data_IF_504391743366
#
_entry.id   IF_504391743366
#
_cell.length_a   1.000
_cell.length_b   1.000
_cell.length_c   1.000
_cell.angle_alpha   90.00
_cell.angle_beta   90.00
_cell.angle_gamma   90.00
#
_symmetry.space_group_name_H-M   'P 1'
#
loop_
_entity.id
_entity.type
_entity.pdbx_description
1 polymer ?
#
# COMPACT_ATOMS: atom_id res chain seq x y z
N UNK A 1 -0.85 -30.95 -30.56
CA UNK A 1 -1.00 -30.44 -29.21
C UNK A 1 0.24 -29.77 -28.26
N UNK A 2 1.24 -30.13 -28.48
CA UNK A 2 2.11 -29.58 -27.60
C UNK A 2 2.32 -27.98 -27.36
N UNK A 3 2.22 -27.30 -28.84
CA UNK A 3 2.14 -26.04 -29.42
C UNK A 3 1.29 -25.31 -29.12
N UNK A 4 0.50 -25.99 -28.43
CA UNK A 4 -1.08 -24.76 -28.05
C UNK A 4 -0.79 -24.84 -27.09
N UNK A 5 -0.05 -25.02 -25.62
CA UNK A 5 -0.01 -25.08 -24.30
C UNK A 5 1.60 -24.40 -23.95
N UNK A 6 2.79 -24.25 -24.95
CA UNK A 6 3.75 -23.45 -25.08
C UNK A 6 2.99 -21.73 -25.66
N UNK A 7 2.22 -22.02 -26.32
CA UNK A 7 1.95 -20.15 -27.62
C UNK A 7 1.27 -19.97 -25.65
N UNK A 8 0.33 -20.67 -24.92
CA UNK A 8 -0.16 -20.13 -23.99
C UNK A 8 0.46 -19.05 -22.81
N UNK A 9 1.55 -20.60 -22.13
CA UNK A 9 2.35 -19.78 -21.15
C UNK A 9 2.83 -18.44 -21.53
N UNK A 10 3.41 -18.70 -23.21
CA UNK A 10 3.83 -17.27 -23.75
C UNK A 10 3.10 -15.99 -23.72
N UNK A 11 1.95 -16.44 -23.79
CA UNK A 11 1.20 -15.27 -24.23
C UNK A 11 0.84 -14.96 -22.50
N UNK A 12 0.52 -15.64 -21.35
CA UNK A 12 0.38 -15.44 -20.10
C UNK A 12 1.65 -14.12 -20.08
N UNK A 13 2.65 -15.08 -20.11
CA UNK A 13 3.90 -14.29 -19.33
C UNK A 13 4.31 -13.04 -20.24
N UNK A 14 3.76 -12.37 -21.41
CA UNK A 14 4.03 -11.55 -21.89
C UNK A 14 2.45 -10.62 -21.72
N UNK A 15 1.25 -11.17 -20.79
CA UNK A 15 0.34 -10.15 -20.65
C UNK A 15 0.73 -9.65 -19.30
N UNK A 16 1.42 -10.23 -18.57
CA UNK A 16 2.02 -10.44 -17.00
C UNK A 16 2.85 -9.38 -17.01
N UNK A 17 3.80 -8.79 -18.72
CA UNK A 17 5.11 -8.11 -18.11
C UNK A 17 4.37 -6.60 -18.96
N UNK A 18 3.54 -7.16 -19.82
CA UNK A 18 2.56 -5.76 -20.16
C UNK A 18 1.97 -5.28 -18.90
N UNK A 19 1.58 -5.42 -18.06
CA UNK A 19 0.48 -4.86 -16.78
C UNK A 19 1.87 -4.60 -15.82
N UNK A 20 2.85 -4.99 -15.90
CA UNK A 20 3.89 -4.69 -14.91
C UNK A 20 4.60 -3.25 -16.10
N UNK A 21 4.55 -3.30 -16.88
CA UNK A 21 4.71 -2.13 -17.71
C UNK A 21 4.16 -0.91 -17.67
N UNK A 22 2.52 -1.07 -17.21
CA UNK A 22 1.23 -0.10 -17.70
C UNK A 22 1.54 0.55 -16.34
N UNK A 23 1.34 -0.72 -15.33
CA UNK A 23 1.80 -0.30 -13.66
C UNK A 23 3.17 0.83 -13.48
N UNK A 24 4.29 0.40 -14.04
CA UNK A 24 5.25 1.50 -14.06
C UNK A 24 5.21 2.91 -14.27
N UNK A 25 4.68 2.70 -16.02
CA UNK A 25 4.63 3.90 -16.95
C UNK A 25 3.50 5.00 -16.28
N UNK A 26 2.41 4.26 -15.28
CA UNK A 26 1.61 5.09 -14.51
C UNK A 26 2.46 5.74 -12.98
N UNK A 27 2.78 4.91 -12.59
CA UNK A 27 3.67 5.49 -11.42
C UNK A 27 4.35 6.02 -11.79
N UNK A 28 5.46 6.33 -12.71
CA UNK A 28 6.46 7.53 -13.42
C UNK A 28 5.37 8.90 -13.43
N UNK A 29 4.35 8.22 -13.82
CA UNK A 29 3.55 9.27 -14.50
C UNK A 29 3.39 10.05 -13.11
N UNK A 30 3.07 9.39 -12.37
CA UNK A 30 2.33 10.12 -10.95
C UNK A 30 2.93 10.62 -10.43
N UNK A 31 4.67 10.10 -10.09
CA UNK A 31 5.51 10.52 -9.21
C UNK A 31 6.15 11.65 -9.88
N UNK A 32 6.27 11.99 -11.12
CA UNK A 32 6.92 13.20 -12.33
C UNK A 32 5.85 14.30 -12.00
N UNK A 33 4.59 14.17 -12.06
CA UNK A 33 3.70 15.01 -11.85
C UNK A 33 3.29 15.35 -10.83
N UNK A 34 3.52 14.59 -9.25
CA UNK A 34 3.71 14.94 -7.74
C UNK A 34 5.03 16.22 -7.65
N UNK A 35 6.10 15.43 -8.36
CA UNK A 35 7.28 16.09 -8.28
C UNK A 35 7.66 17.61 -8.67
N UNK A 36 7.01 17.91 -9.99
CA UNK A 36 6.83 19.43 -10.60
C UNK A 36 5.79 19.88 -10.24
N UNK A 37 4.72 19.85 -8.77
CA UNK A 37 3.55 20.44 -8.43
C UNK A 37 2.73 20.66 -9.47
N UNK A 38 2.65 19.96 -10.16
CA UNK A 38 1.54 20.15 -11.19
C UNK A 38 0.05 18.87 -10.65
N UNK A 39 0.19 18.35 -9.71
CA UNK A 39 -0.69 17.72 -8.78
C UNK A 39 -0.62 18.43 -7.73
N UNK A 40 -1.95 19.40 -7.95
CA UNK A 40 -2.42 19.91 -6.36
C UNK A 40 -2.98 18.80 -5.39
N UNK A 41 -2.72 18.25 -4.46
CA UNK A 41 -3.53 17.61 -3.61
C UNK A 41 -4.15 18.44 -2.59
N UNK A 42 -5.68 18.12 -2.52
CA UNK A 42 -6.63 19.22 -1.97
C UNK A 42 -7.31 18.85 -0.41
N UNK A 43 -6.35 18.65 0.70
CA UNK A 43 -6.39 18.08 2.03
C UNK A 43 -7.89 18.88 2.14
N UNK A 44 -9.15 18.26 2.31
CA UNK A 44 -10.28 18.32 3.39
C UNK A 44 -10.26 17.21 4.67
N UNK A 45 -11.84 17.75 5.16
CA UNK A 45 -12.20 17.18 6.70
C UNK A 45 -12.52 15.78 6.27
N UNK A 46 -11.72 14.66 6.09
CA UNK A 46 -12.11 13.63 5.54
C UNK A 46 -12.55 12.72 6.36
N UNK A 47 -13.75 11.91 6.51
CA UNK A 47 -14.01 10.59 7.02
C UNK A 47 -13.04 9.34 6.78
N UNK A 48 -12.15 8.85 7.87
CA UNK A 48 -11.62 8.16 7.81
C UNK A 48 -12.13 6.63 7.21
N UNK A 49 -13.41 6.17 8.00
CA UNK A 49 -14.07 4.92 7.87
C UNK A 49 -14.53 4.82 5.93
N UNK A 50 -14.44 6.20 5.43
CA UNK A 50 -14.91 5.78 4.34
C UNK A 50 -13.91 5.65 3.00
N UNK A 51 -12.56 6.09 3.78
CA UNK A 51 -11.76 5.75 2.51
C UNK A 51 -10.87 4.34 3.15
N UNK A 52 -11.20 4.14 4.32
CA UNK A 52 -10.66 2.62 4.72
C UNK A 52 -11.64 1.77 4.01
N UNK A 53 -12.94 1.67 3.84
CA UNK A 53 -13.68 0.68 2.99
C UNK A 53 -13.58 0.59 1.65
N UNK A 54 -13.28 2.02 1.34
CA UNK A 54 -13.05 1.87 -0.20
C UNK A 54 -11.55 1.26 -0.50
N UNK A 55 -10.71 1.25 0.56
CA UNK A 55 -9.14 0.47 0.58
C UNK A 55 -9.67 -1.08 0.42
N UNK A 56 -10.82 -1.49 1.99
CA UNK A 56 -10.93 -2.73 2.10
C UNK A 56 -11.58 -3.49 0.86
N UNK A 57 -12.77 -2.82 0.33
CA UNK A 57 -13.37 -2.91 -0.76
C UNK A 57 -12.81 -3.49 -1.94
N UNK A 58 -11.26 -2.48 -2.51
CA UNK A 58 -10.41 -2.98 -3.46
C UNK A 58 -9.37 -4.25 -3.48
N UNK A 59 -9.59 -4.69 -2.33
CA UNK A 59 -8.47 -5.29 -2.01
C UNK A 59 -9.27 -6.93 -1.47
N UNK A 60 -10.45 -6.84 -1.25
CA UNK A 60 -11.26 -7.93 -0.69
C UNK A 60 -11.40 -8.81 -1.80
N UNK A 61 -11.36 -8.94 -2.97
CA UNK A 61 -11.33 -10.28 -4.03
C UNK A 61 -9.76 -10.88 -4.04
N UNK A 62 -8.62 -10.17 -4.00
CA UNK A 62 -7.39 -10.42 -4.02
C UNK A 62 -7.14 -11.21 -2.50
N UNK A 63 -7.56 -10.58 -1.83
CA UNK A 63 -7.00 -11.21 -0.15
C UNK A 63 -8.25 -12.43 -0.04
N UNK A 64 -9.47 -12.65 -0.23
CA UNK A 64 -9.70 -13.93 -0.83
C UNK A 64 -9.38 -15.03 -1.71
N UNK A 65 -8.47 -14.26 -2.57
CA UNK A 65 -7.88 -15.78 -3.33
C UNK A 65 -7.28 -16.63 -2.75
N UNK A 66 -6.84 -15.80 -1.93
CA UNK A 66 -5.39 -16.05 -0.90
C UNK A 66 -5.92 -16.46 0.54
N UNK A 67 -7.45 -16.72 0.72
CA UNK A 67 -8.26 -16.88 1.86
C UNK A 67 -7.44 -15.91 3.51
N UNK A 68 -6.82 -14.76 2.84
CA UNK A 68 -6.05 -13.97 4.08
C UNK A 68 -7.74 -13.35 4.33
N UNK A 69 -7.56 -12.84 6.03
CA UNK A 69 -8.52 -12.17 6.55
C UNK A 69 -8.16 -10.86 6.45
N UNK A 70 -9.13 -9.87 5.52
CA UNK A 70 -8.94 -8.83 5.69
C UNK A 70 -9.79 -7.80 6.52
N UNK A 71 -9.63 -7.30 7.50
CA UNK A 71 -10.36 -6.74 8.47
C UNK A 71 -9.94 -5.49 8.77
N UNK A 72 -11.43 -5.04 9.08
CA UNK A 72 -11.18 -2.95 9.19
C UNK A 72 -11.77 -2.89 10.63
N UNK A 73 -10.91 -2.20 11.16
CA UNK A 73 -11.99 -1.51 12.72
C UNK A 73 -12.85 -0.65 12.44
N UNK A 74 -14.12 -0.56 13.48
CA UNK A 74 -14.76 0.89 12.73
C UNK A 74 -14.50 1.93 13.35
N UNK A 75 -14.53 3.48 12.98
CA UNK A 75 -14.02 4.44 13.18
C UNK A 75 -14.68 5.73 12.75
N UNK A 76 -14.92 6.64 14.12
CA UNK A 76 -15.26 8.06 13.20
C UNK A 76 -14.59 9.31 13.01
N UNK A 77 -13.16 8.54 13.06
CA UNK A 77 -12.05 9.77 12.98
C UNK A 77 -12.16 10.09 11.53
N UNK A 78 -11.50 11.47 11.71
CA UNK A 78 -10.94 12.53 10.81
C UNK A 78 -9.87 13.17 10.77
N UNK A 79 -10.04 13.23 9.52
CA UNK A 79 -7.89 13.59 8.98
C UNK A 79 -7.83 14.56 8.31
N UNK A 80 -7.40 15.71 7.68
CA UNK A 80 -6.93 16.34 6.68
C UNK A 80 -6.23 16.05 5.63
N UNK A 81 -7.06 15.30 5.13
CA UNK A 81 -6.18 14.90 4.16
C UNK A 81 -7.01 14.88 2.82
N UNK A 82 -6.59 14.64 1.28
CA UNK A 82 -7.37 14.48 0.18
C UNK A 82 -7.13 12.41 0.14
N UNK A 83 -8.77 12.41 -0.04
CA UNK A 83 -9.37 11.11 0.19
C UNK A 83 -8.60 10.03 -0.76
N UNK A 84 -8.97 11.11 -2.09
CA UNK A 84 -8.66 10.04 -3.56
C UNK A 84 -6.72 9.49 -3.34
N UNK A 85 -6.08 10.35 -2.72
CA UNK A 85 -4.73 9.83 -2.88
C UNK A 85 -4.09 8.99 -1.61
N UNK A 86 -5.22 9.17 -1.00
CA UNK A 86 -4.72 8.66 0.39
C UNK A 86 -5.12 6.92 0.01
N UNK A 87 -6.26 6.70 -0.11
CA UNK A 87 -7.10 5.68 -0.87
C UNK A 87 -5.39 4.78 -1.28
N UNK A 88 -4.90 5.59 -2.59
CA UNK A 88 -3.88 4.80 -3.52
C UNK A 88 -2.75 4.92 -2.53
N UNK A 89 -2.78 5.59 -1.54
CA UNK A 89 -1.56 5.36 -0.79
C UNK A 89 -1.33 4.30 0.30
N UNK A 90 -2.55 3.90 0.61
CA UNK A 90 -3.08 3.06 1.83
C UNK A 90 -3.21 1.63 0.92
N UNK A 91 -3.58 1.77 -0.66
CA UNK A 91 -4.09 0.66 -1.57
C UNK A 91 -2.46 -0.20 -1.30
N UNK A 92 -1.25 1.01 -1.85
CA UNK A 92 -0.13 0.24 -2.12
C UNK A 92 0.14 -0.21 -0.50
N UNK A 93 0.06 0.08 0.51
CA UNK A 93 0.35 -0.02 1.96
C UNK A 93 -0.17 -1.94 1.55
N UNK A 94 -1.33 -1.92 2.03
CA UNK A 94 -2.38 -3.32 1.81
C UNK A 94 -2.41 -4.28 1.04
N UNK A 95 -1.42 -4.01 -0.67
CA UNK A 95 -1.49 -4.53 -1.77
C UNK A 95 -0.34 -5.55 -1.23
N UNK A 96 1.13 -4.73 -0.26
CA UNK A 96 2.14 -4.95 -0.13
C UNK A 96 2.09 -5.98 1.09
N UNK A 97 0.86 -5.78 2.05
CA UNK A 97 0.32 -6.56 3.16
C UNK A 97 -0.04 -7.94 2.75
N UNK A 98 -0.95 -8.21 1.80
CA UNK A 98 -1.76 -9.15 1.33
C UNK A 98 -0.33 -9.90 0.49
N UNK A 99 0.09 -9.29 -0.03
CA UNK A 99 1.72 -10.05 -0.82
C UNK A 99 2.15 -11.21 -0.25
N UNK A 100 2.79 -9.90 0.87
CA UNK A 100 3.68 -10.99 1.54
C UNK A 100 2.95 -11.76 2.88
N UNK A 101 1.82 -12.13 3.04
CA UNK A 101 1.47 -12.98 3.92
C UNK A 101 0.94 -13.78 3.55
N UNK A 102 0.89 -15.05 4.15
CA UNK A 102 0.74 -16.53 3.23
C UNK A 102 -0.67 -16.83 3.24
N UNK A 103 -0.74 -18.09 2.70
CA UNK A 103 -2.57 -18.17 2.55
C UNK A 103 -3.07 -18.29 4.06
N UNK A 104 -4.22 -17.84 4.14
CA UNK A 104 -4.72 -18.15 5.26
C UNK A 104 -4.72 -17.11 6.82
N UNK A 105 -3.77 -16.07 6.15
CA UNK A 105 -3.05 -15.21 6.81
C UNK A 105 -3.63 -14.43 7.21
N UNK A 106 -3.40 -12.99 7.86
CA UNK A 106 -4.34 -11.78 8.69
C UNK A 106 -3.65 -10.68 8.04
N UNK A 107 -4.59 -9.64 7.65
CA UNK A 107 -4.49 -8.28 7.44
C UNK A 107 -5.53 -7.63 8.37
N UNK A 108 -5.00 -6.38 9.09
CA UNK A 108 -5.77 -5.75 9.74
C UNK A 108 -5.69 -4.20 9.71
N UNK A 109 -6.72 -3.29 9.41
CA UNK A 109 -6.45 -1.74 9.02
C UNK A 109 -7.43 -1.36 10.83
N UNK A 110 -6.34 -0.45 11.66
CA UNK A 110 -6.85 0.28 12.73
C UNK A 110 -6.67 1.81 12.23
N UNK A 111 -7.45 2.43 13.10
CA UNK A 111 -7.44 4.11 13.14
C UNK A 111 -7.61 4.54 14.46
N UNK A 112 -6.22 5.26 15.07
CA UNK A 112 -6.57 5.83 16.00
C UNK A 112 -6.02 7.37 16.33
N UNK A 113 -6.92 8.05 17.12
CA UNK A 113 -6.26 9.34 17.36
C UNK A 113 -5.38 9.62 18.41
N UNK A 114 -4.19 10.51 17.90
CA UNK A 114 -4.06 11.10 18.82
C UNK A 114 -4.07 12.70 18.90
N UNK A 115 -3.37 13.32 19.25
CA UNK A 115 -3.61 14.94 19.77
C UNK A 115 -3.69 15.80 18.69
N UNK A 116 -2.54 15.43 17.45
CA UNK A 116 -2.00 16.43 16.59
C UNK A 116 -2.18 15.18 15.11
N UNK A 117 -2.78 14.04 15.27
CA UNK A 117 -2.31 13.02 13.90
C UNK A 117 -3.69 12.19 14.46
N UNK A 118 -4.40 11.67 13.52
CA UNK A 118 -4.44 10.20 13.44
C UNK A 118 -3.69 9.46 12.87
N UNK A 119 -3.64 8.33 13.43
CA UNK A 119 -2.69 6.94 13.23
C UNK A 119 -3.42 6.03 12.73
N UNK A 120 -3.77 5.35 11.19
CA UNK A 120 -4.01 4.49 10.25
C UNK A 120 -2.25 3.34 10.56
N UNK A 121 -2.68 2.27 11.06
CA UNK A 121 -1.99 1.05 11.00
C UNK A 121 -2.52 -0.14 10.27
N UNK A 122 -1.75 -0.78 9.44
CA UNK A 122 -1.92 -2.03 8.40
C UNK A 122 -0.84 -2.71 9.22
N UNK A 123 -1.64 -4.08 9.63
CA UNK A 123 -0.54 -4.89 10.31
C UNK A 123 -0.86 -6.27 9.69
N UNK A 124 0.10 -6.58 9.28
CA UNK A 124 0.04 -8.18 8.19
C UNK A 124 1.04 -8.99 9.66
N UNK A 125 0.43 -10.65 9.53
CA UNK A 125 1.23 -11.92 9.95
C UNK A 125 2.06 -12.05 8.86
N UNK A 126 2.37 -11.75 8.09
CA UNK A 126 3.51 -12.12 6.97
C UNK A 126 5.07 -12.33 7.09
N UNK A 127 6.03 -12.78 6.27
CA UNK A 127 7.66 -13.06 6.18
C UNK A 127 7.67 -11.90 7.40
N UNK A 128 7.89 -10.55 7.63
CA UNK A 128 8.28 -9.37 7.94
C UNK A 128 9.63 -8.82 7.29
N UNK A 129 10.14 -8.28 7.81
CA UNK A 129 11.31 -7.26 7.01
C UNK A 129 12.14 -7.36 7.91
N UNK A 130 13.98 -7.92 7.17
CA UNK A 130 15.13 -7.81 8.27
C UNK A 130 15.03 -6.28 8.56
N UNK A 131 15.87 -5.92 9.76
CA UNK A 131 16.05 -4.39 10.52
C UNK A 131 16.62 -3.78 9.43
N UNK A 132 17.61 -4.04 8.95
CA UNK A 132 18.99 -3.63 7.79
C UNK A 132 18.12 -3.36 7.18
N UNK A 133 16.76 -3.86 6.28
CA UNK A 133 16.00 -3.47 5.36
C UNK A 133 14.95 -2.28 4.80
N UNK A 134 14.56 -2.09 6.40
CA UNK A 134 13.35 -1.16 7.03
C UNK A 134 13.88 0.22 6.30
N UNK A 135 15.37 0.41 6.32
CA UNK A 135 15.53 1.70 5.77
C UNK A 135 15.41 2.16 4.33
N UNK A 136 15.63 1.13 3.85
CA UNK A 136 15.67 0.99 2.45
C UNK A 136 14.06 0.73 1.54
N UNK A 137 13.12 0.31 2.06
CA UNK A 137 12.32 -0.04 1.82
C UNK A 137 10.93 0.78 0.76
N UNK A 138 11.33 1.66 1.28
CA UNK A 138 11.28 3.14 0.88
C UNK A 138 11.88 3.82 -0.33
N UNK A 139 13.01 3.48 -0.41
CA UNK A 139 13.36 3.47 -1.72
C UNK A 139 13.14 3.20 -3.40
N UNK A 140 12.72 3.97 -4.16
CA UNK A 140 12.46 4.00 -5.77
C UNK A 140 13.32 2.80 -6.47
N UNK A 141 12.48 1.80 -6.91
CA UNK A 141 13.06 0.42 -7.07
C UNK A 141 13.76 -0.74 -6.34
N UNK A 142 13.68 -0.45 -4.84
CA UNK A 142 14.14 -1.09 -4.09
C UNK A 142 12.99 -2.44 -3.59
N UNK A 143 13.84 -3.45 -3.95
CA UNK A 143 12.92 -4.97 -3.36
C UNK A 143 14.27 -5.75 -2.62
N UNK A 144 13.52 -6.04 -1.66
CA UNK A 144 14.77 -7.10 -1.32
C UNK A 144 14.87 -8.21 -1.91
N UNK A 145 16.06 -9.17 -1.81
CA UNK A 145 16.33 -9.98 -2.20
C UNK A 145 15.84 -11.33 -2.19
N UNK A 146 14.94 -11.80 -0.40
CA UNK A 146 14.38 -12.61 -0.25
C UNK A 146 13.28 -12.77 -0.29
N UNK A 147 12.82 -11.73 -1.58
CA UNK A 147 11.20 -11.65 -2.35
C UNK A 147 11.37 -11.44 -3.76
N UNK A 148 12.65 -11.19 -4.36
CA UNK A 148 12.93 -11.02 -5.49
C UNK A 148 11.74 -11.82 -6.71
N UNK A 149 11.54 -13.40 -6.40
CA UNK A 149 10.49 -13.92 -7.27
C UNK A 149 9.09 -13.36 -6.85
N UNK A 150 8.48 -12.49 -5.57
CA UNK A 150 7.53 -12.20 -5.91
C UNK A 150 7.25 -11.11 -6.99
N UNK A 151 5.91 -11.16 -7.63
CA UNK A 151 5.79 -9.95 -8.36
C UNK A 151 5.67 -8.46 -8.07
N UNK A 152 6.37 -7.93 -8.78
CA UNK A 152 6.32 -5.95 -8.64
C UNK A 152 7.62 -5.40 -8.52
N UNK A 153 7.49 -3.85 -8.66
CA UNK A 153 8.53 -3.02 -9.31
C UNK A 153 9.20 -2.53 -8.31
N UNK A 154 8.54 -2.45 -6.91
CA UNK A 154 9.63 -1.77 -5.62
C UNK A 154 9.02 -0.06 -5.87
N UNK A 155 8.00 0.33 -6.56
CA UNK A 155 7.68 1.80 -7.00
C UNK A 155 6.42 2.18 -5.38
N UNK A 156 5.61 0.97 -4.98
CA UNK A 156 4.17 1.71 -4.52
C UNK A 156 4.45 1.74 -3.27
N UNK A 157 5.55 1.10 -2.01
CA UNK A 157 5.62 1.76 -0.92
C UNK A 157 6.62 3.51 -1.20
N UNK A 158 7.09 3.56 -2.03
CA UNK A 158 7.98 4.86 -2.46
C UNK A 158 6.70 6.14 -2.54
N UNK A 159 5.98 5.54 -3.63
CA UNK A 159 4.61 6.45 -4.22
C UNK A 159 3.62 7.04 -2.63
N UNK A 160 3.41 5.95 -1.98
CA UNK A 160 2.54 5.68 -0.56
C UNK A 160 3.55 6.71 0.16
N UNK A 161 5.09 6.81 0.41
CA UNK A 161 5.40 7.58 1.44
C UNK A 161 5.43 9.26 0.71
N UNK A 162 5.78 9.19 -0.26
CA UNK A 162 5.17 10.63 -1.67
C UNK A 162 4.01 11.19 -0.97
N UNK A 163 2.87 10.23 -1.15
CA UNK A 163 1.40 10.75 -1.32
C UNK A 163 1.14 11.45 0.22
N UNK A 164 1.70 10.38 1.04
CA UNK A 164 1.55 11.18 2.49
C UNK A 164 2.55 12.52 3.14
N UNK A 165 3.95 12.06 2.26
CA UNK A 165 4.58 13.74 2.91
C UNK A 165 3.95 14.94 2.14
N UNK A 166 3.11 15.19 1.18
CA UNK A 166 2.55 15.67 0.54
C UNK A 166 1.40 16.49 1.26
N UNK A 167 0.80 15.38 1.81
CA UNK A 167 -0.52 15.66 2.93
C UNK A 167 0.00 16.30 4.01
N UNK A 168 1.28 16.66 4.46
CA UNK A 168 2.10 16.79 5.59
C UNK A 168 2.00 15.86 6.91
N UNK A 169 1.57 14.61 6.10
CA UNK A 169 2.12 13.07 6.94
C UNK A 169 3.06 12.59 7.21
N UNK A 170 3.04 11.70 7.52
CA UNK A 170 4.13 10.49 7.49
C UNK A 170 4.16 9.28 7.99
N UNK A 171 5.34 8.08 7.25
CA UNK A 171 5.05 6.78 7.67
C UNK A 171 6.29 6.32 8.60
N UNK A 172 5.39 5.21 9.45
CA UNK A 172 6.38 4.22 10.36
C UNK A 172 6.34 2.91 10.10
N UNK A 173 7.60 2.20 10.31
CA UNK A 173 7.51 0.72 9.71
C UNK A 173 7.71 0.31 11.30
N UNK A 174 7.16 -0.86 11.98
CA UNK A 174 7.94 -1.95 12.80
C UNK A 174 7.40 -3.18 12.18
N UNK A 175 8.80 -4.05 12.30
CA UNK A 175 8.80 -5.67 11.20
C UNK A 175 10.05 -6.46 12.32
N UNK A 176 9.59 -7.59 12.15
CA UNK A 176 10.20 -8.63 12.77
C UNK A 176 10.18 -9.76 11.44
N UNK A 177 11.50 -10.37 11.32
CA UNK A 177 11.35 -11.24 10.12
C UNK A 177 10.66 -12.54 10.93
N UNK A 178 9.44 -13.42 10.02
CA UNK A 178 8.60 -13.93 10.43
C UNK A 178 7.75 -13.77 11.72
N UNK A 179 7.23 -12.47 11.41
CA UNK A 179 6.18 -12.39 12.55
C UNK A 179 5.48 -10.83 11.97
N UNK A 180 5.94 -10.37 10.86
CA UNK A 180 5.05 -9.78 10.19
C UNK A 180 5.25 -8.30 10.18
N UNK A 181 4.45 -7.41 9.40
CA UNK A 181 5.07 -5.72 9.43
C UNK A 181 4.11 -5.36 9.88
N UNK A 182 4.15 -4.28 10.76
CA UNK A 182 3.26 -2.97 10.98
C UNK A 182 3.25 -1.69 10.04
N UNK A 183 2.74 -0.89 9.15
CA UNK A 183 2.99 0.10 8.96
C UNK A 183 2.04 1.09 9.60
N UNK A 184 2.42 1.99 10.22
CA UNK A 184 1.57 3.30 10.64
C UNK A 184 1.88 4.70 9.88
N UNK A 185 0.40 4.77 9.06
CA UNK A 185 0.24 6.41 8.66
C UNK A 185 -0.20 7.28 9.74
N UNK A 186 0.40 8.70 9.76
CA UNK A 186 -0.02 9.24 10.55
C UNK A 186 -0.47 10.95 9.54
N UNK A 187 -1.77 11.10 9.77
CA UNK A 187 -2.41 12.23 9.26
C UNK A 187 -2.64 12.95 10.35
N UNK A 188 -2.77 14.87 9.48
CA UNK A 188 -2.82 15.81 10.38
C UNK A 188 -4.61 15.48 11.22
N UNK A 189 -4.88 15.83 12.13
CA UNK A 189 -6.11 15.90 12.84
C UNK A 189 -6.99 17.00 11.86
N UNK A 190 -7.75 16.91 11.74
CA UNK A 190 -8.75 18.12 11.69
C UNK A 190 -8.80 19.18 12.72
N UNK A 191 -8.59 20.60 12.74
CA UNK A 191 -8.70 21.63 13.38
C UNK A 191 -10.25 21.49 14.09
N UNK A 192 -10.47 20.94 14.65
CA UNK A 192 -11.75 21.82 15.79
C UNK A 192 -11.61 23.13 16.01
N UNK A 193 -12.57 23.58 15.50
CA UNK A 193 -12.90 25.12 15.87
C UNK A 193 -13.56 25.22 17.15
#
# INVERSE_FOLDING_TARGET
MANSSENREEIATILEQTEKLDFLIQSLVKLSRMESGIIAVHPEDTAIRQMLEAVQQQFAAKAGDKGISLSLCDTDLHAMCDAKWMVEALGNIVDNAIKYTSNGGNVSIKAEQYSFFVRIDITDNGIGIEKEEIPKIFGRFYRSLSVADQPGVGIGLFLAREIIQVQKGYIKVASELGKGSSFSVFLPVSKQE
#
